data_IF_236436433761
#
_entry.id   IF_236436433761
#
_cell.length_a   1.000
_cell.length_b   1.000
_cell.length_c   1.000
_cell.angle_alpha   90.00
_cell.angle_beta   90.00
_cell.angle_gamma   90.00
#
_symmetry.space_group_name_H-M   'P 1'
#
loop_
_entity.id
_entity.type
_entity.pdbx_description
1 polymer ?
#
# COMPACT_ATOMS: atom_id res chain seq x y z
N UNK A 1 -73.17 12.58 20.14
CA UNK A 1 -72.38 11.82 19.21
C UNK A 1 -71.25 12.43 18.58
N UNK A 2 -69.68 11.88 19.37
CA UNK A 2 -69.24 12.79 18.21
C UNK A 2 -68.13 12.40 17.12
N UNK A 3 -68.29 13.41 16.17
CA UNK A 3 -67.67 13.46 15.17
C UNK A 3 -66.29 12.67 14.90
N UNK A 4 -65.88 11.77 14.82
CA UNK A 4 -64.58 11.19 14.09
C UNK A 4 -63.57 12.14 13.07
N UNK A 5 -62.92 13.02 13.11
CA UNK A 5 -62.26 13.71 12.08
C UNK A 5 -61.24 12.46 11.37
N UNK A 6 -61.67 12.58 10.69
CA UNK A 6 -61.33 11.83 9.14
C UNK A 6 -59.43 12.32 8.87
N UNK A 7 -58.73 11.26 9.75
CA UNK A 7 -57.15 11.95 9.14
C UNK A 7 -56.50 12.10 7.75
N UNK A 8 -56.50 13.02 7.37
CA UNK A 8 -56.00 13.38 5.87
C UNK A 8 -54.67 11.99 5.55
N UNK A 9 -54.46 11.44 4.74
CA UNK A 9 -53.89 11.22 4.09
C UNK A 9 -52.31 11.39 3.94
N UNK A 10 -51.67 11.04 4.35
CA UNK A 10 -50.36 12.12 4.33
C UNK A 10 -49.76 11.65 2.94
N UNK A 11 -49.78 12.95 2.57
CA UNK A 11 -48.97 13.20 1.09
C UNK A 11 -47.90 12.97 0.89
N UNK A 12 -47.40 11.37 0.53
CA UNK A 12 -45.86 11.14 0.07
C UNK A 12 -45.44 12.66 -0.78
N UNK A 13 -44.33 12.94 0.00
CA UNK A 13 -43.01 13.96 -0.84
C UNK A 13 -42.64 13.05 -1.90
N UNK A 14 -42.53 13.96 -3.04
CA UNK A 14 -42.03 13.20 -4.43
C UNK A 14 -41.43 14.69 -5.19
N UNK A 15 -40.26 14.26 -4.89
CA UNK A 15 -38.99 14.94 -5.08
C UNK A 15 -39.47 15.19 -6.75
N UNK A 16 -39.62 14.67 -7.66
CA UNK A 16 -39.51 14.71 -9.04
C UNK A 16 -40.45 15.89 -9.42
N UNK A 17 -41.49 16.86 -8.55
CA UNK A 17 -42.00 17.63 -9.05
C UNK A 17 -41.26 18.81 -9.10
N UNK A 18 -39.89 19.11 -8.23
CA UNK A 18 -39.20 20.31 -8.42
C UNK A 18 -37.82 20.57 -9.62
N UNK A 19 -37.75 19.36 -10.40
CA UNK A 19 -36.51 18.96 -11.20
C UNK A 19 -37.12 20.36 -12.39
N UNK A 20 -38.44 20.61 -13.14
CA UNK A 20 -38.19 21.22 -13.90
C UNK A 20 -38.23 23.04 -13.81
N UNK A 21 -38.23 23.33 -12.07
CA UNK A 21 -38.27 24.32 -11.68
C UNK A 21 -37.44 25.20 -11.84
N UNK A 22 -36.55 24.73 -12.13
CA UNK A 22 -34.99 25.66 -11.87
C UNK A 22 -34.76 26.13 -13.47
N UNK A 23 -35.24 27.84 -13.60
CA UNK A 23 -34.96 27.90 -14.87
C UNK A 23 -33.19 28.36 -14.67
N UNK A 24 -32.86 28.69 -15.79
CA UNK A 24 -31.41 28.91 -16.15
C UNK A 24 -31.55 30.35 -14.94
N UNK A 25 -30.78 30.46 -14.47
CA UNK A 25 -30.40 31.75 -13.94
C UNK A 25 -29.14 32.62 -14.37
N UNK A 26 -29.41 34.06 -14.79
CA UNK A 26 -28.07 34.43 -15.35
C UNK A 26 -26.90 34.37 -14.82
N UNK A 27 -25.97 33.84 -15.38
CA UNK A 27 -24.74 33.21 -15.04
C UNK A 27 -24.35 31.92 -15.04
N UNK A 28 -25.37 30.65 -14.80
CA UNK A 28 -25.82 29.53 -14.84
C UNK A 28 -24.92 29.39 -16.49
N UNK A 29 -23.96 29.20 -17.08
CA UNK A 29 -23.35 28.92 -18.26
C UNK A 29 -22.92 27.21 -18.50
N UNK A 30 -22.85 26.74 -16.95
CA UNK A 30 -22.94 24.91 -17.22
C UNK A 30 -23.68 24.66 -17.02
N UNK A 31 -23.86 23.18 -17.59
CA UNK A 31 -24.87 22.11 -17.91
C UNK A 31 -25.58 22.12 -16.62
N UNK A 32 -26.34 21.74 -16.16
CA UNK A 32 -27.52 21.15 -15.11
C UNK A 32 -27.21 19.59 -15.21
N UNK A 33 -26.00 19.42 -14.12
CA UNK A 33 -25.73 18.02 -14.05
C UNK A 33 -27.48 17.62 -13.43
N UNK A 34 -27.18 15.53 -13.97
CA UNK A 34 -28.47 15.01 -13.36
C UNK A 34 -28.44 14.35 -11.74
N UNK A 35 -29.98 15.07 -10.85
CA UNK A 35 -29.61 14.83 -9.53
C UNK A 35 -30.19 13.32 -9.46
N UNK A 36 -29.87 12.81 -8.72
CA UNK A 36 -30.87 11.66 -8.30
C UNK A 36 -32.37 11.87 -8.06
N UNK A 37 -32.87 11.03 -8.27
CA UNK A 37 -34.89 11.41 -8.23
C UNK A 37 -35.21 11.00 -6.97
N UNK A 38 -35.43 12.03 -5.44
CA UNK A 38 -35.95 11.35 -4.09
C UNK A 38 -37.68 11.39 -4.29
N UNK A 39 -38.24 10.30 -4.06
CA UNK A 39 -39.40 10.03 -3.49
C UNK A 39 -39.54 9.54 -2.36
N UNK A 40 -39.90 9.67 -1.22
CA UNK A 40 -40.59 9.41 0.02
C UNK A 40 -41.26 8.00 0.00
N UNK A 41 -40.77 7.03 0.67
CA UNK A 41 -41.39 5.58 0.36
C UNK A 41 -42.49 5.57 1.46
N UNK A 42 -43.61 4.67 0.81
CA UNK A 42 -44.82 4.69 1.51
C UNK A 42 -45.04 4.13 3.25
N UNK A 43 -43.63 4.03 3.60
CA UNK A 43 -43.58 3.65 5.25
C UNK A 43 -42.20 4.61 5.53
N UNK A 44 -41.89 5.42 5.21
CA UNK A 44 -41.17 6.27 5.65
C UNK A 44 -41.81 7.13 6.43
N UNK A 45 -40.92 7.57 7.55
CA UNK A 45 -41.38 8.89 8.00
C UNK A 45 -40.57 10.02 7.80
N UNK A 46 -41.67 11.32 7.31
CA UNK A 46 -41.31 12.63 6.52
C UNK A 46 -39.40 13.00 7.19
N UNK A 47 -39.40 12.81 8.36
CA UNK A 47 -38.13 12.90 9.34
C UNK A 47 -36.77 12.31 8.79
N UNK A 48 -37.17 10.87 8.40
CA UNK A 48 -36.27 9.80 7.90
C UNK A 48 -36.07 10.70 6.70
N UNK A 49 -36.67 10.93 5.71
CA UNK A 49 -37.09 11.30 4.51
C UNK A 49 -35.80 12.34 4.28
N UNK A 50 -35.79 13.24 4.78
CA UNK A 50 -35.38 14.90 5.12
C UNK A 50 -34.29 14.37 5.51
N UNK A 51 -33.98 13.34 6.56
CA UNK A 51 -32.38 13.02 6.77
C UNK A 51 -31.60 12.40 5.33
N UNK A 52 -32.58 11.83 4.75
CA UNK A 52 -31.79 10.91 3.56
C UNK A 52 -31.80 12.06 2.47
N UNK A 53 -32.53 12.95 2.32
CA UNK A 53 -32.54 14.31 1.76
C UNK A 53 -31.09 14.80 1.40
N UNK A 54 -31.02 15.06 3.07
CA UNK A 54 -29.79 15.87 3.37
C UNK A 54 -28.13 15.17 3.30
N UNK A 55 -28.30 13.42 3.93
CA UNK A 55 -27.06 12.93 3.15
C UNK A 55 -26.69 12.57 1.73
N UNK A 56 -27.77 12.63 0.98
CA UNK A 56 -27.90 12.12 -0.61
C UNK A 56 -26.80 13.87 -1.14
N UNK A 57 -27.72 14.75 -0.51
CA UNK A 57 -26.90 16.32 -0.98
C UNK A 57 -25.66 16.46 -0.29
N UNK A 58 -25.29 16.52 0.80
CA UNK A 58 -24.01 16.07 1.08
C UNK A 58 -22.77 15.36 0.25
N UNK A 59 -23.53 13.97 -0.30
CA UNK A 59 -22.66 13.15 -1.33
C UNK A 59 -22.54 13.88 -2.64
N UNK A 60 -23.89 14.35 -3.32
CA UNK A 60 -23.35 15.93 -4.29
C UNK A 60 -22.73 16.61 -4.24
N UNK A 61 -22.81 17.32 -2.80
CA UNK A 61 -21.67 18.41 -2.75
C UNK A 61 -20.06 18.10 -2.40
N UNK A 62 -20.05 16.62 -1.92
CA UNK A 62 -18.74 16.73 -1.62
C UNK A 62 -18.14 15.73 -3.37
N UNK A 63 -18.89 15.50 -3.97
CA UNK A 63 -18.64 15.35 -5.77
C UNK A 63 -18.23 16.18 -6.28
N UNK A 64 -19.11 17.16 -6.19
CA UNK A 64 -18.79 18.56 -6.94
C UNK A 64 -17.07 18.93 -6.60
N UNK A 65 -16.94 19.06 -5.01
CA UNK A 65 -15.70 19.71 -4.77
C UNK A 65 -14.64 18.73 -5.06
N UNK A 66 -14.94 17.32 -5.43
CA UNK A 66 -13.86 16.54 -5.85
C UNK A 66 -13.55 16.71 -7.13
N UNK A 67 -14.68 17.06 -7.93
CA UNK A 67 -14.76 17.20 -9.36
C UNK A 67 -13.69 18.54 -9.62
N UNK A 68 -14.36 19.25 -9.11
CA UNK A 68 -13.19 20.46 -9.30
C UNK A 68 -11.79 20.26 -8.36
N UNK A 69 -11.61 20.10 -7.81
CA UNK A 69 -10.19 19.41 -7.00
C UNK A 69 -9.31 18.82 -8.01
N UNK A 70 -9.81 17.29 -8.66
CA UNK A 70 -9.54 16.70 -9.82
C UNK A 70 -9.62 17.04 -11.12
N UNK A 71 -10.27 18.23 -11.07
CA UNK A 71 -10.80 17.96 -12.81
C UNK A 71 -11.40 16.99 -13.53
N UNK A 72 -12.46 16.49 -12.92
CA UNK A 72 -12.76 15.34 -13.41
C UNK A 72 -14.40 15.28 -13.78
N UNK A 73 -15.39 15.25 -14.26
CA UNK A 73 -16.96 14.95 -14.40
C UNK A 73 -17.18 13.41 -14.00
N UNK A 74 -18.56 13.69 -13.25
CA UNK A 74 -18.78 12.21 -12.89
C UNK A 74 -20.08 13.06 -13.22
N UNK A 75 -20.07 11.46 -14.36
CA UNK A 75 -21.57 11.15 -14.77
C UNK A 75 -22.48 10.60 -13.82
N UNK A 76 -23.78 10.42 -13.38
CA UNK A 76 -24.51 9.65 -13.40
C UNK A 76 -26.00 9.45 -13.62
N UNK A 77 -26.79 8.14 -13.85
CA UNK A 77 -27.88 7.61 -14.00
C UNK A 77 -29.00 8.41 -13.20
N UNK A 78 -30.38 8.05 -13.50
CA UNK A 78 -31.12 9.01 -12.74
C UNK A 78 -31.84 8.39 -11.26
N UNK A 79 -30.74 7.16 -11.26
CA UNK A 79 -30.72 6.63 -9.59
C UNK A 79 -29.91 6.60 -9.19
N UNK A 80 -29.08 7.31 -9.51
CA UNK A 80 -27.62 8.48 -9.09
C UNK A 80 -26.45 7.20 -8.98
N UNK A 81 -26.76 5.83 -9.52
CA UNK A 81 -25.68 5.78 -9.56
C UNK A 81 -24.46 6.54 -10.74
N UNK A 82 -23.08 5.54 -10.72
CA UNK A 82 -22.03 6.06 -11.55
C UNK A 82 -22.07 5.54 -12.35
N UNK A 83 -22.02 6.44 -13.97
CA UNK A 83 -21.93 5.47 -15.12
C UNK A 83 -20.72 5.62 -15.74
N UNK A 84 -20.24 6.82 -15.44
CA UNK A 84 -18.71 7.35 -15.98
C UNK A 84 -18.30 8.40 -14.95
N UNK A 85 -16.43 8.02 -15.08
CA UNK A 85 -15.49 9.56 -14.60
C UNK A 85 -14.79 9.81 -15.92
N UNK A 86 -15.16 11.23 -16.17
CA UNK A 86 -14.08 12.03 -17.58
C UNK A 86 -13.25 12.81 -16.83
N UNK A 87 -12.24 12.50 -17.45
CA UNK A 87 -11.55 13.99 -17.05
C UNK A 87 -11.70 15.10 -18.25
N UNK A 88 -11.61 16.09 -17.19
CA UNK A 88 -12.13 17.33 -17.78
C UNK A 88 -10.61 18.10 -18.56
N UNK A 89 -11.35 18.17 -20.46
CA UNK A 89 -9.91 18.72 -20.83
C UNK A 89 -9.43 20.24 -20.47
N UNK A 90 -8.00 20.35 -20.82
CA UNK A 90 -7.78 21.39 -20.02
C UNK A 90 -8.22 22.72 -20.78
N UNK A 91 -8.74 22.51 -22.01
CA UNK A 91 -9.33 23.94 -23.04
C UNK A 91 -10.72 23.84 -22.79
N UNK A 92 -11.35 23.43 -21.76
CA UNK A 92 -12.37 23.24 -21.79
C UNK A 92 -13.29 24.61 -21.26
N UNK A 93 -13.95 25.11 -22.73
CA UNK A 93 -14.50 27.17 -23.03
C UNK A 93 -15.39 27.25 -21.72
N UNK A 94 -15.76 26.53 -20.98
CA UNK A 94 -16.65 26.51 -19.47
C UNK A 94 -15.61 26.80 -18.38
N UNK A 95 -14.62 26.45 -18.57
CA UNK A 95 -13.66 26.92 -17.46
C UNK A 95 -13.18 28.70 -17.64
N UNK A 96 -13.25 28.58 -16.29
CA UNK A 96 -12.93 30.70 -15.97
C UNK A 96 -11.79 30.57 -16.40
N UNK A 97 -11.30 31.66 -16.53
CA UNK A 97 -9.57 32.28 -16.70
C UNK A 97 -8.86 31.85 -15.70
N UNK A 98 -9.66 32.26 -14.50
CA UNK A 98 -9.00 31.79 -12.90
C UNK A 98 -8.38 30.47 -12.67
N UNK A 99 -9.68 29.67 -13.32
CA UNK A 99 -9.46 28.16 -13.12
C UNK A 99 -8.04 27.24 -14.09
N UNK A 100 -8.18 28.38 -15.59
CA UNK A 100 -7.35 28.00 -16.65
C UNK A 100 -6.18 27.91 -15.90
N UNK A 101 -5.55 29.52 -15.39
CA UNK A 101 -4.55 30.28 -14.45
C UNK A 101 -3.68 28.64 -13.85
N UNK A 102 -4.91 28.58 -12.56
CA UNK A 102 -4.65 27.79 -11.49
C UNK A 102 -3.50 25.72 -12.03
N UNK A 103 -4.59 25.51 -13.30
CA UNK A 103 -4.25 24.35 -13.66
C UNK A 103 -2.77 24.66 -14.06
N UNK A 104 -2.33 25.78 -15.20
CA UNK A 104 -1.15 25.98 -15.17
C UNK A 104 0.10 25.96 -14.44
N UNK A 105 -0.60 27.11 -13.52
CA UNK A 105 0.71 26.75 -12.48
C UNK A 105 1.04 25.64 -11.69
N UNK A 106 -0.21 24.90 -11.44
CA UNK A 106 0.11 23.43 -11.05
C UNK A 106 1.18 22.11 -11.88
N UNK A 107 0.81 22.69 -13.19
CA UNK A 107 1.13 22.07 -14.09
C UNK A 107 3.23 22.10 -14.03
N UNK A 108 3.09 23.37 -14.24
CA UNK A 108 4.60 24.17 -13.80
C UNK A 108 5.44 23.54 -12.74
N UNK A 109 4.93 23.70 -11.42
CA UNK A 109 5.46 23.19 -10.16
C UNK A 109 5.27 21.31 -10.10
N UNK A 110 4.56 20.88 -10.98
CA UNK A 110 4.90 19.25 -11.09
C UNK A 110 6.08 18.98 -11.87
N UNK A 111 6.07 20.31 -13.39
CA UNK A 111 7.24 19.51 -14.09
C UNK A 111 8.65 20.64 -13.37
N UNK A 112 8.66 21.08 -12.70
CA UNK A 112 10.28 21.81 -11.99
C UNK A 112 10.23 20.68 -10.78
N UNK A 113 9.24 20.26 -9.34
CA UNK A 113 9.45 19.11 -8.83
C UNK A 113 10.14 18.05 -9.52
N UNK A 114 9.75 17.54 -10.66
CA UNK A 114 10.04 16.23 -11.42
C UNK A 114 11.61 16.42 -11.62
N UNK A 115 12.16 17.59 -12.42
CA UNK A 115 13.01 18.09 -12.63
C UNK A 115 14.19 18.57 -11.99
N UNK A 116 13.59 18.57 -10.39
CA UNK A 116 14.60 18.65 -9.05
C UNK A 116 14.60 17.57 -8.64
N UNK A 117 13.86 16.20 -8.55
CA UNK A 117 14.16 15.30 -8.29
C UNK A 117 15.12 14.27 -8.76
N UNK A 118 15.11 14.52 -10.37
CA UNK A 118 16.13 13.60 -11.43
C UNK A 118 17.44 14.05 -11.11
N UNK A 119 17.73 15.21 -11.04
CA UNK A 119 18.72 16.34 -10.64
C UNK A 119 19.39 15.48 -9.41
N UNK A 120 18.55 15.65 -8.35
CA UNK A 120 19.16 14.41 -7.29
C UNK A 120 19.70 13.29 -7.16
N UNK A 121 18.73 12.33 -8.05
CA UNK A 121 18.95 10.98 -8.58
C UNK A 121 20.25 11.28 -9.27
N UNK A 122 20.67 12.22 -10.51
CA UNK A 122 21.69 12.10 -10.99
C UNK A 122 23.10 12.32 -10.35
N UNK A 123 22.98 13.46 -9.69
CA UNK A 123 23.88 13.95 -8.31
C UNK A 123 24.00 12.28 -7.34
N UNK A 124 23.03 11.51 -6.96
CA UNK A 124 23.62 10.27 -5.69
C UNK A 124 24.40 9.62 -6.70
N UNK A 125 23.66 9.22 -8.32
CA UNK A 125 25.05 8.60 -8.91
C UNK A 125 26.06 8.62 -9.06
N UNK A 126 26.66 10.05 -9.53
CA UNK A 126 27.85 10.67 -9.81
C UNK A 126 28.65 10.35 -8.31
N UNK A 127 28.19 10.13 -7.20
CA UNK A 127 28.81 9.90 -5.79
C UNK A 127 28.97 8.82 -5.77
N UNK A 128 28.25 7.73 -5.95
CA UNK A 128 28.24 6.37 -5.95
C UNK A 128 29.56 5.63 -6.74
N UNK A 129 29.41 6.00 -8.23
CA UNK A 129 30.51 5.83 -8.72
C UNK A 129 32.25 5.76 -8.30
N UNK A 130 32.20 7.21 -7.90
CA UNK A 130 33.64 7.52 -7.26
C UNK A 130 33.58 6.58 -6.46
N UNK A 131 32.77 5.98 -5.25
CA UNK A 131 32.88 5.22 -4.17
C UNK A 131 33.41 3.63 -4.67
N UNK A 132 33.52 3.43 -5.81
CA UNK A 132 33.69 2.06 -6.48
C UNK A 132 35.11 1.42 -6.38
N UNK A 133 36.01 2.81 -6.09
CA UNK A 133 37.26 2.55 -6.70
C UNK A 133 38.21 2.32 -5.02
N UNK A 134 37.73 2.27 -3.95
CA UNK A 134 37.78 2.27 -2.74
C UNK A 134 37.60 0.56 -2.16
N UNK A 135 37.54 -0.17 -2.50
CA UNK A 135 37.45 -1.28 -1.88
C UNK A 135 37.99 -1.87 -0.37
N UNK A 136 36.99 -1.46 0.39
CA UNK A 136 36.79 -1.53 1.42
C UNK A 136 37.52 -2.84 2.33
N UNK A 137 37.14 -4.25 1.17
CA UNK A 137 37.45 -5.16 1.69
C UNK A 137 39.34 -5.88 1.29
N UNK A 138 39.96 -4.35 0.77
CA UNK A 138 41.27 -4.70 0.30
C UNK A 138 42.16 -5.07 2.29
N UNK A 139 41.50 -4.02 3.06
CA UNK A 139 42.29 -4.96 4.64
C UNK A 139 41.79 -6.25 5.10
N UNK A 140 40.81 -7.14 4.44
CA UNK A 140 40.33 -8.07 4.98
C UNK A 140 41.09 -9.29 4.40
N UNK A 141 42.06 -8.58 3.66
CA UNK A 141 43.16 -10.07 3.03
C UNK A 141 44.50 -10.17 3.98
N UNK A 142 43.99 -11.51 4.81
CA UNK A 142 45.04 -11.60 5.64
C UNK A 142 46.08 -13.13 4.46
N UNK A 143 47.52 -12.43 4.51
CA UNK A 143 48.13 -13.06 3.53
C UNK A 143 48.96 -14.33 4.51
N UNK A 144 48.48 -15.56 4.16
CA UNK A 144 49.22 -16.48 5.01
C UNK A 144 50.34 -17.03 3.80
N UNK A 145 51.28 -16.96 4.53
CA UNK A 145 52.76 -18.12 3.62
C UNK A 145 51.99 -19.72 3.68
N UNK A 146 51.64 -20.27 3.29
CA UNK A 146 51.60 -21.79 2.94
C UNK A 146 52.62 -22.44 3.46
N UNK A 147 52.96 -22.95 4.39
CA UNK A 147 54.02 -23.91 4.92
C UNK A 147 53.91 -23.61 6.78
N UNK A 148 53.42 -23.33 7.17
CA UNK A 148 53.23 -23.46 8.47
C UNK A 148 51.60 -24.60 8.99
N UNK A 149 52.53 -25.56 8.98
CA UNK A 149 51.89 -27.27 9.67
C UNK A 149 51.34 -27.16 11.13
N UNK A 150 50.24 -26.11 11.55
CA UNK A 150 49.87 -26.11 12.56
C UNK A 150 49.52 -27.37 13.56
N UNK A 151 50.00 -27.76 14.13
CA UNK A 151 50.00 -29.57 14.70
C UNK A 151 49.23 -29.62 15.89
N UNK A 152 48.55 -28.05 16.89
CA UNK A 152 47.53 -27.84 17.65
C UNK A 152 46.70 -26.88 17.09
N UNK A 153 45.47 -26.55 17.68
CA UNK A 153 44.79 -25.41 17.81
C UNK A 153 45.67 -24.30 18.80
N UNK A 154 45.58 -23.28 18.18
CA UNK A 154 45.43 -22.05 19.63
C UNK A 154 45.02 -22.20 21.22
N UNK A 155 45.32 -22.20 21.58
CA UNK A 155 45.54 -22.14 22.93
C UNK A 155 45.28 -21.08 23.31
N UNK A 156 43.64 -20.74 24.00
CA UNK A 156 43.59 -19.05 24.24
C UNK A 156 43.51 -19.23 25.96
N UNK A 157 44.50 -18.68 26.38
CA UNK A 157 45.14 -18.53 27.45
C UNK A 157 43.72 -17.09 28.35
N UNK A 158 42.75 -17.77 28.34
CA UNK A 158 42.14 -16.48 29.29
C UNK A 158 42.96 -15.77 30.66
N UNK A 159 43.44 -16.19 31.37
CA UNK A 159 44.07 -16.17 32.58
C UNK A 159 44.59 -14.63 32.57
N UNK A 160 45.36 -14.17 31.43
CA UNK A 160 45.99 -13.27 31.23
C UNK A 160 45.05 -11.74 31.06
N UNK A 161 43.44 -11.99 30.21
CA UNK A 161 42.31 -11.34 30.24
C UNK A 161 42.17 -10.58 31.79
N UNK A 162 41.44 -11.49 32.41
CA UNK A 162 40.57 -11.44 33.73
C UNK A 162 41.38 -10.75 35.25
N UNK A 163 43.20 -11.02 34.41
CA UNK A 163 43.98 -9.87 35.22
C UNK A 163 44.12 -8.38 34.58
N UNK A 164 43.83 -8.18 33.74
CA UNK A 164 44.11 -6.66 33.10
C UNK A 164 43.12 -6.06 33.38
N UNK A 165 41.65 -6.76 33.03
CA UNK A 165 40.23 -6.57 33.32
C UNK A 165 39.66 -6.28 34.76
N UNK A 166 40.50 -6.44 35.83
CA UNK A 166 40.30 -6.35 37.01
C UNK A 166 38.39 -7.01 37.45
N UNK A 167 38.08 -8.37 36.68
CA UNK A 167 36.98 -8.82 37.21
C UNK A 167 36.90 -10.06 37.90
N UNK A 168 36.58 -9.44 38.99
CA UNK A 168 36.31 -10.29 40.03
C UNK A 168 35.47 -11.19 40.36
N UNK A 169 34.51 -11.56 39.58
CA UNK A 169 33.03 -12.08 39.30
C UNK A 169 32.74 -12.66 38.14
N UNK A 170 32.49 -13.67 37.35
CA UNK A 170 32.26 -13.49 35.79
C UNK A 170 30.70 -13.42 35.87
N UNK A 171 30.88 -12.03 35.03
CA UNK A 171 29.34 -12.15 34.54
C UNK A 171 28.99 -13.23 33.56
N UNK A 172 28.12 -13.64 33.93
CA UNK A 172 27.94 -14.98 33.05
C UNK A 172 27.39 -14.58 31.65
N UNK A 173 28.56 -14.60 30.75
CA UNK A 173 28.04 -14.50 29.42
C UNK A 173 27.45 -15.48 28.78
N UNK A 174 26.08 -15.02 28.09
CA UNK A 174 25.28 -15.68 27.35
C UNK A 174 25.56 -16.92 26.58
N UNK A 175 26.76 -17.52 26.13
CA UNK A 175 27.24 -18.40 25.71
C UNK A 175 27.47 -19.32 26.48
N UNK A 176 28.17 -19.57 27.50
CA UNK A 176 28.45 -20.12 28.60
C UNK A 176 27.04 -20.79 29.15
N UNK A 177 25.87 -20.37 29.16
CA UNK A 177 24.44 -20.67 30.23
C UNK A 177 23.84 -21.26 29.18
N UNK A 178 24.25 -21.28 27.83
CA UNK A 178 23.97 -22.16 26.18
C UNK A 178 24.51 -23.77 26.17
N UNK A 179 25.72 -23.43 26.27
CA UNK A 179 26.72 -24.73 26.14
C UNK A 179 26.11 -25.67 27.69
N UNK A 180 25.89 -25.14 28.67
CA UNK A 180 25.43 -26.04 29.80
C UNK A 180 23.68 -26.50 30.11
N UNK A 181 23.28 -25.74 28.93
CA UNK A 181 21.81 -26.57 28.76
C UNK A 181 21.87 -27.82 28.01
N UNK A 182 22.71 -27.43 27.02
CA UNK A 182 23.36 -29.11 26.00
C UNK A 182 23.39 -30.25 26.27
N UNK A 183 23.81 -29.95 27.75
CA UNK A 183 24.76 -31.44 28.59
C UNK A 183 23.45 -32.06 29.55
N UNK A 184 22.69 -31.75 29.46
CA UNK A 184 21.12 -32.32 29.85
C UNK A 184 20.31 -33.16 29.20
N UNK A 185 20.42 -34.45 29.52
CA UNK A 185 19.62 -35.48 28.68
C UNK A 185 17.99 -35.65 28.12
N UNK A 186 17.87 -35.65 27.51
CA UNK A 186 16.75 -36.50 26.75
C UNK A 186 15.03 -35.15 26.80
N UNK A 187 14.78 -34.62 25.61
CA UNK A 187 13.43 -34.53 25.34
C UNK A 187 12.92 -34.06 24.45
N UNK A 188 12.23 -34.61 22.93
CA UNK A 188 12.23 -33.70 21.55
C UNK A 188 10.31 -33.29 22.02
N UNK A 189 10.01 -32.17 22.69
CA UNK A 189 8.46 -31.68 22.91
C UNK A 189 8.82 -30.76 22.41
N UNK A 190 8.09 -30.41 20.45
CA UNK A 190 7.21 -29.34 20.44
C UNK A 190 6.93 -28.05 20.80
N UNK A 191 7.31 -27.09 20.60
CA UNK A 191 7.39 -25.80 20.34
C UNK A 191 7.85 -25.09 19.90
N UNK A 192 8.34 -25.00 19.04
CA UNK A 192 9.00 -23.80 18.34
C UNK A 192 7.50 -22.97 17.78
N UNK A 193 6.63 -22.22 18.16
CA UNK A 193 5.64 -21.70 18.01
C UNK A 193 6.18 -20.44 17.36
N UNK A 194 6.64 -20.69 16.30
CA UNK A 194 7.04 -19.58 15.16
C UNK A 194 5.46 -18.12 15.75
N UNK A 195 5.50 -17.03 16.32
CA UNK A 195 4.46 -16.39 16.62
C UNK A 195 4.30 -15.66 14.89
N UNK A 196 3.41 -16.53 14.24
CA UNK A 196 2.99 -15.50 13.11
C UNK A 196 2.24 -14.20 12.82
N UNK A 197 3.15 -13.37 12.54
CA UNK A 197 2.72 -12.02 12.61
C UNK A 197 1.81 -11.67 12.19
N UNK A 198 0.56 -10.95 12.69
CA UNK A 198 -0.73 -10.88 12.31
C UNK A 198 -0.72 -9.76 11.06
N UNK A 199 -1.53 -10.11 9.89
CA UNK A 199 -1.60 -9.76 8.89
C UNK A 199 -1.44 -8.59 8.47
N UNK A 200 0.29 -8.07 8.41
CA UNK A 200 0.97 -6.66 8.25
C UNK A 200 0.51 -6.77 6.33
N UNK A 201 -0.40 -5.63 6.17
CA UNK A 201 -0.65 -5.25 4.84
C UNK A 201 0.59 -4.77 4.35
N UNK A 202 1.53 -6.02 3.39
CA UNK A 202 2.74 -5.61 2.77
C UNK A 202 2.47 -4.64 1.62
N UNK A 203 2.83 -3.76 1.11
CA UNK A 203 3.26 -2.95 0.00
C UNK A 203 3.42 -3.60 -1.16
N UNK A 204 2.00 -3.12 -2.29
CA UNK A 204 1.91 -3.66 -2.89
C UNK A 204 3.13 -4.24 -4.09
N UNK A 205 4.20 -3.41 -3.80
CA UNK A 205 5.99 -3.88 -4.78
C UNK A 205 6.56 -4.91 -3.67
N UNK A 206 6.52 -5.21 -2.23
CA UNK A 206 6.57 -6.48 -1.43
C UNK A 206 6.43 -7.25 -2.18
N UNK A 207 4.78 -7.33 -2.32
CA UNK A 207 4.06 -8.86 -2.67
C UNK A 207 4.49 -8.98 -3.98
N UNK A 208 4.90 -7.87 -4.98
CA UNK A 208 5.35 -8.42 -6.21
C UNK A 208 7.07 -8.85 -6.03
N UNK A 209 7.97 -8.69 -5.56
CA UNK A 209 8.91 -8.81 -5.05
C UNK A 209 8.96 -11.05 -4.66
N UNK A 210 7.43 -10.43 -3.79
CA UNK A 210 7.73 -12.03 -3.09
C UNK A 210 7.30 -13.27 -3.95
N UNK A 211 6.18 -13.05 -5.11
CA UNK A 211 5.73 -13.26 -6.30
C UNK A 211 6.81 -13.93 -6.82
N UNK A 212 7.33 -13.05 -7.02
CA UNK A 212 8.65 -13.42 -8.49
C UNK A 212 9.33 -14.53 -7.61
N UNK A 213 9.69 -14.13 -6.58
CA UNK A 213 10.91 -15.03 -5.59
C UNK A 213 10.21 -16.93 -5.52
N UNK A 214 8.98 -16.78 -5.34
CA UNK A 214 8.14 -18.00 -5.11
C UNK A 214 8.08 -18.45 -6.54
N UNK A 215 7.84 -17.72 -7.66
CA UNK A 215 8.23 -18.50 -9.16
C UNK A 215 9.29 -18.79 -9.42
N UNK A 216 10.35 -18.05 -9.13
CA UNK A 216 12.05 -18.28 -9.37
C UNK A 216 12.14 -19.90 -8.43
N UNK A 217 11.92 -19.70 -7.52
CA UNK A 217 12.14 -21.14 -6.56
C UNK A 217 11.26 -22.73 -7.41
N UNK A 218 9.80 -22.25 -7.23
CA UNK A 218 9.31 -23.40 -7.93
C UNK A 218 9.72 -23.56 -9.36
N UNK A 219 10.16 -22.90 -10.23
CA UNK A 219 11.14 -23.25 -11.46
C UNK A 219 11.80 -23.76 -11.22
N UNK A 220 12.90 -23.25 -10.02
CA UNK A 220 14.09 -24.14 -9.96
C UNK A 220 13.81 -25.85 -9.38
N UNK A 221 12.62 -25.81 -8.69
CA UNK A 221 12.51 -27.32 -8.78
C UNK A 221 12.19 -27.55 -9.29
N UNK A 222 11.02 -27.67 -10.49
CA UNK A 222 11.07 -28.14 -11.53
C UNK A 222 11.39 -29.03 -12.13
N UNK A 223 12.63 -27.98 -12.60
CA UNK A 223 13.87 -28.10 -13.09
C UNK A 223 14.59 -28.93 -12.75
N UNK A 224 14.56 -29.00 -11.62
CA UNK A 224 15.73 -30.60 -10.45
C UNK A 224 15.06 -31.49 -10.42
N UNK A 225 13.16 -31.64 -10.49
CA UNK A 225 12.68 -32.86 -10.24
C UNK A 225 12.81 -33.25 -11.76
N UNK A 226 12.49 -32.60 -12.92
CA UNK A 226 12.59 -33.16 -14.37
C UNK A 226 13.78 -34.03 -14.51
N UNK A 227 15.22 -33.27 -14.19
CA UNK A 227 16.56 -33.97 -14.46
C UNK A 227 16.85 -35.66 -13.47
N UNK A 228 15.90 -35.52 -11.99
CA UNK A 228 15.87 -36.28 -11.51
C UNK A 228 15.16 -37.82 -11.85
N UNK A 229 13.78 -37.40 -12.59
CA UNK A 229 13.13 -38.28 -13.27
C UNK A 229 13.58 -38.61 -14.78
N UNK A 230 14.40 -37.95 -15.14
CA UNK A 230 15.33 -38.62 -16.60
C UNK A 230 16.39 -39.53 -16.60
N UNK A 231 17.01 -38.91 -15.23
CA UNK A 231 17.81 -40.00 -14.87
C UNK A 231 17.96 -41.38 -14.10
N UNK A 232 16.59 -41.93 -14.31
CA UNK A 232 15.95 -43.09 -14.33
C UNK A 232 15.43 -43.77 -15.72
N UNK A 233 16.32 -44.39 -16.49
CA UNK A 233 15.21 -44.96 -17.25
C UNK A 233 14.34 -46.16 -17.25
N UNK A 234 12.95 -45.32 -17.86
CA UNK A 234 11.66 -46.52 -17.71
C UNK A 234 12.05 -47.62 -18.66
N UNK A 235 12.51 -48.56 -17.94
CA UNK A 235 12.42 -50.40 -18.44
C UNK A 235 11.15 -50.17 -18.75
N UNK A 236 11.11 -50.25 -20.20
CA UNK A 236 9.27 -50.88 -20.63
C UNK A 236 9.98 -52.47 -20.64
N UNK A 237 8.72 -53.26 -19.40
CA UNK A 237 8.91 -54.69 -20.04
C UNK A 237 7.72 -54.56 -20.97
N UNK A 238 8.09 -55.55 -21.89
CA UNK A 238 6.84 -56.44 -23.01
C UNK A 238 6.19 -56.96 -22.15
#
# INVERSE_FOLDING_TARGET
>A
MVKRKKKKKSKLIDGTKFVDRERDQPGMTKPLKMIPLLKQHPKENVEKFMKRVDTVTKVILKEAAFEDKFQVDVIRDEHGNITSVKQRDKNDPLLSEKQQLEVDEREKRKKLARKERDLRRRQKRKKNSNDDDDDEFSYYQDKIEFGEVVYEPPSLHTEKLTKKLGITKPKSFLFMDKVKKDGETETPASSMQVKKPVNEKLSAARKRMLEEEKLRVVEAYRKMKTTKHHSIPRTYNE
#
